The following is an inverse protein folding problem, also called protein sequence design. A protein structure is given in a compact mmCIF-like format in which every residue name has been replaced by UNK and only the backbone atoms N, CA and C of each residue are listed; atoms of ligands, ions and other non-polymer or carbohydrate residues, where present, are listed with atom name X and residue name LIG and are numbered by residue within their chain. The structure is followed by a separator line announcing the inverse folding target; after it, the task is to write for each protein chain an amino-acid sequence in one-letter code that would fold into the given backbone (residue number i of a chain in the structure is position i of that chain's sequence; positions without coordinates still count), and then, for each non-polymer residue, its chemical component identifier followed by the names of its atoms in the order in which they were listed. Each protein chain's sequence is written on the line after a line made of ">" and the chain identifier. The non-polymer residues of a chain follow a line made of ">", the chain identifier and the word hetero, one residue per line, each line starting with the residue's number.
data_IF_949147881294
#
_entry.id   IF_949147881294
#
_cell.length_a   1.000
_cell.length_b   1.000
_cell.length_c   1.000
_cell.angle_alpha   90.00
_cell.angle_beta   90.00
_cell.angle_gamma   90.00
#
_symmetry.space_group_name_H-M   'P 1'
#
loop_
_entity.id
_entity.type
_entity.pdbx_description
1 polymer ?
#
# COMPACT_ATOMS: atom_id res chain seq x y z
N UNK A 1 -4.77 29.24 6.66
CA UNK A 1 -3.98 28.10 6.72
C UNK A 1 -2.35 28.62 6.74
N UNK A 2 -1.89 28.25 8.01
CA UNK A 2 -0.66 28.32 7.65
C UNK A 2 0.41 27.31 7.38
N UNK A 3 1.21 28.30 7.16
CA UNK A 3 2.69 27.85 5.86
C UNK A 3 3.18 26.43 6.99
N UNK A 4 2.83 26.18 8.60
CA UNK A 4 2.79 25.20 9.38
C UNK A 4 2.12 24.28 9.09
N UNK A 5 1.10 24.43 8.34
CA UNK A 5 -0.08 23.16 8.11
C UNK A 5 0.14 22.48 6.60
N UNK A 6 0.95 23.54 5.77
CA UNK A 6 1.14 22.77 4.62
C UNK A 6 1.77 21.30 4.12
N UNK A 7 2.70 21.12 5.32
CA UNK A 7 3.47 19.58 5.02
C UNK A 7 2.71 18.48 5.71
N UNK A 8 1.58 18.95 6.51
CA UNK A 8 0.84 17.84 6.90
C UNK A 8 -0.74 17.56 5.94
N UNK A 9 -0.86 18.60 5.87
CA UNK A 9 -1.77 18.81 4.35
C UNK A 9 -1.09 17.73 2.79
N UNK A 10 0.23 17.87 2.21
CA UNK A 10 0.43 17.35 1.23
C UNK A 10 0.91 16.00 1.64
N UNK A 11 1.41 15.62 2.97
CA UNK A 11 1.33 14.18 3.76
C UNK A 11 0.26 13.57 3.55
N UNK A 12 -1.05 14.10 4.15
CA UNK A 12 -1.90 13.21 3.91
C UNK A 12 -2.88 13.33 2.70
N UNK A 13 -2.59 14.55 1.37
CA UNK A 13 -3.03 14.12 0.75
C UNK A 13 -1.81 12.94 -0.38
N UNK A 14 -0.88 12.87 0.09
CA UNK A 14 0.14 11.64 -0.67
C UNK A 14 -0.60 9.91 -0.17
N UNK A 15 -0.64 9.97 1.25
CA UNK A 15 -1.25 8.92 1.40
C UNK A 15 -2.20 8.53 1.08
N UNK A 16 -3.25 9.62 0.83
CA UNK A 16 -5.00 9.23 -0.20
C UNK A 16 -4.67 8.41 -0.90
N UNK A 17 -3.68 9.39 -1.96
CA UNK A 17 -3.48 9.18 -3.77
C UNK A 17 -2.91 7.56 -3.59
N UNK A 18 -1.87 7.50 -2.59
CA UNK A 18 -1.09 5.67 -2.93
C UNK A 18 -1.89 5.00 -2.01
N UNK A 19 -2.88 5.49 -1.35
CA UNK A 19 -3.80 4.59 -0.90
C UNK A 19 -4.70 4.09 -2.05
N UNK A 20 -5.59 4.89 -2.59
CA UNK A 20 -6.08 4.45 -3.96
C UNK A 20 -5.54 3.90 -4.93
N UNK A 21 -4.42 4.26 -5.33
CA UNK A 21 -3.44 3.30 -6.22
C UNK A 21 -3.21 1.89 -5.73
N UNK A 22 -2.87 2.00 -4.10
CA UNK A 22 -3.14 0.55 -4.18
C UNK A 22 -4.28 -0.46 -3.63
N UNK A 23 -5.26 0.55 -4.03
CA UNK A 23 -6.44 -0.40 -4.25
C UNK A 23 -7.07 -0.61 -5.75
N UNK A 24 -6.32 0.28 -6.35
CA UNK A 24 -6.90 -0.09 -7.72
C UNK A 24 -6.31 -0.76 -8.41
N UNK A 25 -4.79 -1.01 -8.21
CA UNK A 25 -3.89 -1.96 -8.95
C UNK A 25 -4.48 -3.47 -8.99
N UNK A 26 -5.01 -3.91 -7.72
CA UNK A 26 -5.29 -5.67 -8.36
C UNK A 26 -6.29 -6.07 -8.91
N UNK A 27 -7.41 -4.94 -9.13
CA UNK A 27 -8.49 -5.16 -9.83
C UNK A 27 -8.04 -4.76 -11.45
N UNK A 28 -7.44 -3.89 -11.38
CA UNK A 28 -6.85 -3.37 -12.62
C UNK A 28 -5.75 -4.65 -13.45
N UNK A 29 -5.08 -5.16 -12.14
CA UNK A 29 -4.01 -7.07 -12.55
C UNK A 29 -4.92 -7.67 -13.09
N UNK A 30 -5.72 -7.49 -12.47
CA UNK A 30 -7.04 -9.16 -13.00
C UNK A 30 -7.73 -8.82 -14.26
N UNK A 31 -8.25 -7.66 -14.73
CA UNK A 31 -8.98 -6.83 -15.87
C UNK A 31 -7.72 -7.48 -16.33
N UNK A 32 -6.53 -6.97 -16.86
CA UNK A 32 -5.63 -7.49 -17.75
C UNK A 32 -5.61 -8.58 -18.04
N UNK A 33 -5.57 -9.65 -17.06
CA UNK A 33 -5.21 -10.96 -17.52
C UNK A 33 -6.29 -11.84 -17.71
N UNK A 34 -7.64 -11.01 -17.66
CA UNK A 34 -8.90 -11.51 -18.48
C UNK A 34 -8.72 -11.16 -19.91
N UNK A 35 -7.90 -9.63 -19.86
CA UNK A 35 -7.95 -8.97 -21.67
C UNK A 35 -6.34 -9.37 -22.67
N UNK A 36 -5.79 -10.59 -21.90
CA UNK A 36 -4.78 -11.22 -22.42
C UNK A 36 -3.73 -9.92 -22.63
N UNK A 37 -3.84 -8.79 -21.22
CA UNK A 37 -2.57 -8.00 -21.57
C UNK A 37 -1.42 -8.21 -20.72
N UNK A 38 -0.28 -7.64 -20.79
CA UNK A 38 0.41 -7.85 -20.03
C UNK A 38 0.41 -7.62 -18.32
N UNK A 39 0.84 -8.60 -17.93
CA UNK A 39 0.19 -8.65 -16.10
C UNK A 39 1.43 -7.20 -15.10
N UNK A 40 0.87 -6.73 -14.50
CA UNK A 40 1.88 -6.54 -13.50
C UNK A 40 2.77 -6.62 -12.65
N UNK A 41 3.79 -6.24 -13.01
CA UNK A 41 5.18 -6.58 -12.15
C UNK A 41 4.43 -7.01 -10.33
N UNK A 42 4.90 -8.07 -10.11
CA UNK A 42 4.95 -8.66 -8.61
C UNK A 42 5.70 -7.76 -7.60
N UNK A 43 7.00 -7.28 -8.48
CA UNK A 43 7.51 -5.95 -7.63
C UNK A 43 6.99 -4.96 -7.29
N UNK A 44 6.15 -4.50 -8.55
CA UNK A 44 5.50 -2.83 -8.50
C UNK A 44 4.08 -3.31 -7.43
N UNK A 45 3.44 -4.27 -6.91
CA UNK A 45 2.62 -4.26 -6.04
C UNK A 45 3.35 -3.83 -4.78
N UNK A 46 4.69 -4.41 -4.31
CA UNK A 46 5.00 -4.43 -3.50
C UNK A 46 5.96 -2.65 -2.83
N UNK A 47 6.48 -2.58 -4.17
CA UNK A 47 6.95 -1.09 -4.02
C UNK A 47 5.60 0.00 -3.37
N UNK A 48 4.54 0.11 -4.48
CA UNK A 48 3.39 0.59 -3.81
C UNK A 48 2.80 0.13 -2.40
N UNK A 49 2.98 -0.88 -1.52
CA UNK A 49 2.51 -1.38 -0.60
C UNK A 49 3.77 -0.60 0.27
N UNK A 50 5.21 -0.62 -0.08
CA UNK A 50 5.81 0.22 0.57
C UNK A 50 5.93 1.60 0.96
N UNK A 51 5.40 2.26 0.05
CA UNK A 51 5.27 3.36 0.02
C UNK A 51 4.09 4.00 0.73
N UNK A 52 3.35 3.37 0.73
CA UNK A 52 2.12 3.32 2.29
C UNK A 52 1.02 2.91 2.00
N UNK A 53 1.07 2.09 0.52
CA UNK A 53 -0.18 1.89 0.16
C UNK A 53 -0.96 0.84 0.46
N UNK A 54 0.24 -0.17 1.66
CA UNK A 54 -0.11 -1.49 2.37
C UNK A 54 -1.09 -2.26 2.30
N UNK A 55 -2.27 -1.30 3.16
CA UNK A 55 -3.02 -1.47 3.94
C UNK A 55 -4.34 -1.71 2.78
N UNK A 56 -4.32 -0.37 2.03
CA UNK A 56 -5.21 -0.67 0.69
C UNK A 56 -4.60 -1.90 -0.14
N UNK A 57 -3.74 -2.03 -0.40
CA UNK A 57 -3.67 -2.92 -1.57
C UNK A 57 -4.37 -4.18 -0.77
N UNK A 58 -3.69 -4.43 0.64
CA UNK A 58 -4.06 -6.03 0.93
C UNK A 58 -5.74 -5.91 1.12
N UNK A 59 -6.51 -5.06 1.51
CA UNK A 59 -7.79 -4.87 1.47
C UNK A 59 -7.99 -5.61 0.06
N UNK A 60 -7.69 -4.98 -0.93
CA UNK A 60 -8.13 -4.94 -2.47
C UNK A 60 -7.97 -5.99 -2.56
N UNK A 61 -6.79 -6.79 -2.69
CA UNK A 61 -6.27 -8.34 -3.18
C UNK A 61 -7.24 -9.22 -2.38
N UNK A 62 -7.58 -8.88 -0.83
CA UNK A 62 -8.37 -10.35 -0.40
C UNK A 62 -10.46 -9.67 -1.22
N UNK A 63 -10.47 -8.42 -1.01
CA UNK A 63 -11.52 -8.30 -1.65
C UNK A 63 -11.97 -9.11 -3.44
N UNK A 64 -10.90 -8.72 -4.13
CA UNK A 64 -11.05 -9.41 -5.47
C UNK A 64 -10.91 -10.56 -5.61
N UNK A 65 -9.96 -11.30 -4.28
CA UNK A 65 -10.02 -12.52 -4.34
C UNK A 65 -8.29 -13.21 -5.34
N UNK A 66 -7.75 -11.37 -5.71
CA UNK A 66 -6.31 -11.88 -6.45
C UNK A 66 -5.03 -12.15 -6.09
N UNK A 67 -4.92 -13.27 -6.43
CA UNK A 67 -3.30 -13.88 -6.25
C UNK A 67 -3.51 -13.90 -4.29
N UNK A 68 -4.47 -13.90 -3.78
CA UNK A 68 -4.82 -14.83 -2.67
C UNK A 68 -4.03 -16.03 -1.89
N UNK A 69 -3.78 -17.19 -3.11
CA UNK A 69 -3.18 -18.18 -2.37
C UNK A 69 -1.72 -18.21 -2.51
N UNK A 70 -1.27 -17.30 -2.97
CA UNK A 70 0.32 -17.24 -3.11
C UNK A 70 0.80 -16.68 -1.95
N UNK A 71 1.44 -17.57 -0.89
CA UNK A 71 1.88 -16.92 0.90
C UNK A 71 2.31 -15.70 0.05
N UNK A 72 3.53 -15.64 -0.83
CA UNK A 72 4.54 -14.33 -0.79
C UNK A 72 3.91 -13.03 -0.80
N UNK A 73 2.16 -12.69 -1.31
CA UNK A 73 1.35 -11.40 -0.96
C UNK A 73 0.67 -11.64 0.21
N UNK A 74 0.31 -12.62 0.63
CA UNK A 74 -0.55 -12.53 1.88
C UNK A 74 0.22 -13.01 2.79
N UNK A 75 1.12 -12.88 3.42
CA UNK A 75 2.42 -13.03 4.22
C UNK A 75 3.31 -11.61 3.97
N UNK A 76 3.75 -11.27 2.57
CA UNK A 76 5.06 -10.42 2.61
C UNK A 76 3.90 -8.81 2.44
N UNK A 77 3.02 -8.58 2.19
CA UNK A 77 2.59 -7.23 2.60
C UNK A 77 1.85 -6.94 4.13
N UNK A 78 1.54 -7.86 4.62
CA UNK A 78 1.28 -7.95 5.96
C UNK A 78 2.50 -7.69 6.79
N UNK A 79 3.85 -8.12 6.46
CA UNK A 79 4.77 -8.00 7.43
C UNK A 79 5.68 -6.42 7.17
N UNK A 80 5.21 -5.72 5.85
CA UNK A 80 5.41 -4.81 5.46
C UNK A 80 4.22 -3.25 6.42
N UNK A 81 3.42 -3.86 6.58
CA UNK A 81 2.50 -2.94 7.20
C UNK A 81 3.29 -3.23 8.71
N UNK A 82 3.04 -4.09 9.61
CA UNK A 82 4.17 -4.26 11.04
C UNK A 82 4.95 -3.69 10.68
N UNK A 83 6.08 -3.99 9.92
CA UNK A 83 7.60 -3.00 9.32
C UNK A 83 6.87 -1.64 9.45
N UNK A 84 5.95 -0.83 9.19
CA UNK A 84 5.78 0.25 8.96
C UNK A 84 5.13 0.86 10.05
N UNK A 85 4.44 0.37 11.16
CA UNK A 85 3.89 0.07 12.28
C UNK A 85 4.81 0.74 12.97
N UNK A 86 5.82 -0.46 13.21
CA UNK A 86 6.78 -0.24 13.91
C UNK A 86 7.58 0.63 14.05
N UNK A 87 7.97 0.85 13.07
CA UNK A 87 9.27 2.01 12.57
C UNK A 87 8.14 3.40 13.08
N UNK A 88 7.17 4.08 12.53
CA UNK A 88 6.25 4.57 13.22
C UNK A 88 6.01 4.91 14.99
N UNK A 89 5.76 3.43 15.29
CA UNK A 89 5.93 3.56 16.96
C UNK A 89 7.17 3.83 17.23
N UNK A 90 8.29 3.67 16.94
CA UNK A 90 10.02 3.76 17.84
C UNK A 90 9.97 5.09 17.19
N UNK A 91 9.88 5.68 16.54
CA UNK A 91 9.56 7.62 15.99
C UNK A 91 8.84 7.75 17.20
N UNK A 92 7.93 7.85 17.02
CA UNK A 92 6.70 8.13 18.02
C UNK A 92 7.63 8.21 19.43
N UNK A 93 7.93 7.08 20.27
CA UNK A 93 8.29 6.34 21.36
C UNK A 93 9.66 6.85 21.41
N UNK A 94 10.69 7.18 20.62
CA UNK A 94 11.73 8.09 20.41
C UNK A 94 11.47 9.93 20.42
N UNK A 95 10.67 10.09 20.19
CA UNK A 95 10.09 11.55 20.51
C UNK A 95 9.34 11.95 21.20
N UNK A 96 8.64 10.86 22.10
CA UNK A 96 8.08 11.01 23.40
C UNK A 96 8.32 11.18 24.87
N UNK A 97 10.32 10.49 24.47
CA UNK A 97 10.89 10.23 25.79
C UNK A 97 11.85 11.51 25.70
#
# INVERSE_FOLDING_TARGET
>A
MDIKDLPYILTAAYLIIISIIGFILPPVDKSKARKNKWRIRERTLFIVSALGGSVAMYISMRIFHHKTKHKRFMIGIPVIIILQLGAVFAIWYFFMR
#
